data_IF_772159819228
#
_entry.id   IF_772159819228
#
_cell.length_a   1.000
_cell.length_b   1.000
_cell.length_c   1.000
_cell.angle_alpha   90.00
_cell.angle_beta   90.00
_cell.angle_gamma   90.00
#
_symmetry.space_group_name_H-M   'P 1'
#
loop_
_entity.id
_entity.type
_entity.pdbx_description
1 polymer ?
#
# COMPACT_ATOMS: atom_id res chain seq x y z
N UNK A 1 -21.72 -2.75 -27.76
CA UNK A 1 -21.92 -2.01 -29.54
C UNK A 1 -20.59 -0.86 -29.31
N UNK A 2 -19.52 -1.50 -29.13
CA UNK A 2 -17.55 -0.56 -29.37
C UNK A 2 -18.29 0.44 -29.68
N UNK A 3 -18.53 1.59 -28.91
CA UNK A 3 -18.62 3.04 -29.35
C UNK A 3 -17.16 3.64 -28.73
N UNK A 4 -16.21 3.01 -28.46
CA UNK A 4 -15.16 3.58 -27.82
C UNK A 4 -15.52 5.06 -27.09
N UNK A 5 -15.82 5.14 -26.55
CA UNK A 5 -16.31 6.55 -25.87
C UNK A 5 -16.05 6.13 -24.05
N UNK A 6 -15.60 5.11 -23.33
CA UNK A 6 -15.01 4.76 -22.26
C UNK A 6 -14.60 6.29 -21.25
N UNK A 7 -13.35 6.96 -21.72
CA UNK A 7 -12.93 7.77 -21.16
C UNK A 7 -13.48 9.00 -21.09
N UNK A 8 -15.04 9.53 -22.17
CA UNK A 8 -15.67 10.23 -21.94
C UNK A 8 -16.90 10.34 -20.83
N UNK A 9 -17.23 8.94 -20.30
CA UNK A 9 -18.32 8.73 -19.25
C UNK A 9 -19.47 8.89 -19.72
N UNK A 10 -19.65 8.73 -21.12
CA UNK A 10 -21.28 8.60 -21.67
C UNK A 10 -21.09 7.55 -22.56
N UNK A 11 -21.26 6.51 -21.88
CA UNK A 11 -21.60 5.31 -22.21
C UNK A 11 -22.96 5.03 -23.23
N UNK A 12 -23.58 4.99 -23.72
CA UNK A 12 -25.46 4.87 -24.37
C UNK A 12 -25.94 3.56 -23.53
N UNK A 13 -24.77 2.60 -22.96
CA UNK A 13 -25.54 1.37 -22.58
C UNK A 13 -25.68 1.41 -21.28
N UNK A 14 -24.98 1.78 -20.63
CA UNK A 14 -24.95 1.65 -18.95
C UNK A 14 -23.30 1.18 -18.37
N UNK A 15 -22.60 0.91 -19.43
CA UNK A 15 -21.70 -0.40 -19.27
C UNK A 15 -20.25 0.54 -18.53
N UNK A 16 -19.75 1.56 -19.45
CA UNK A 16 -18.69 2.22 -18.71
C UNK A 16 -18.75 3.63 -18.93
N UNK A 17 -19.75 4.22 -17.33
CA UNK A 17 -20.26 5.48 -17.08
C UNK A 17 -20.35 5.44 -15.84
N UNK A 18 -20.08 6.23 -14.86
CA UNK A 18 -20.46 6.77 -13.24
C UNK A 18 -22.05 7.51 -13.09
N UNK A 19 -22.19 7.94 -14.53
CA UNK A 19 -23.63 8.96 -14.13
C UNK A 19 -24.59 7.96 -14.09
N UNK A 20 -25.93 8.23 -13.10
CA UNK A 20 -26.66 7.78 -12.84
C UNK A 20 -27.94 7.25 -13.46
N UNK A 21 -27.86 8.30 -14.83
CA UNK A 21 -28.96 8.25 -15.86
C UNK A 21 -28.63 6.99 -17.10
N UNK A 22 -26.98 7.09 -17.38
CA UNK A 22 -26.83 6.42 -18.19
C UNK A 22 -26.38 4.97 -17.73
N UNK A 23 -26.36 4.80 -16.49
CA UNK A 23 -26.33 3.34 -15.67
C UNK A 23 -27.72 2.73 -15.97
N UNK A 24 -28.37 3.36 -15.62
CA UNK A 24 -29.94 3.24 -15.65
C UNK A 24 -30.39 1.73 -17.03
N UNK A 25 -29.83 2.34 -17.93
CA UNK A 25 -30.04 1.79 -19.67
C UNK A 25 -28.68 0.35 -19.15
N UNK A 26 -28.22 -0.17 -18.47
CA UNK A 26 -27.49 -0.90 -18.27
C UNK A 26 -28.35 -2.03 -18.43
N UNK A 27 -28.20 -3.36 -19.33
CA UNK A 27 -29.59 -4.57 -19.82
C UNK A 27 -28.69 -5.86 -19.73
N UNK A 28 -27.89 -5.52 -19.17
CA UNK A 28 -26.62 -7.41 -19.41
C UNK A 28 -27.50 -7.55 -17.88
N UNK A 29 -27.38 -9.15 -18.07
CA UNK A 29 -27.73 -10.13 -17.31
C UNK A 29 -26.29 -11.03 -16.73
N UNK A 30 -26.11 -11.73 -16.01
CA UNK A 30 -24.73 -12.14 -15.93
C UNK A 30 -25.33 -14.00 -17.25
N UNK A 31 -26.56 -14.18 -16.73
CA UNK A 31 -27.03 -15.06 -17.76
C UNK A 31 -26.42 -15.03 -18.93
N UNK A 32 -26.25 -13.61 -19.84
CA UNK A 32 -25.52 -13.23 -20.97
C UNK A 32 -24.46 -13.92 -20.94
N UNK A 33 -23.15 -13.90 -20.31
CA UNK A 33 -22.02 -13.95 -19.44
C UNK A 33 -21.96 -15.94 -19.64
N UNK A 34 -22.37 -15.97 -19.29
CA UNK A 34 -22.90 -17.75 -18.76
C UNK A 34 -22.92 -18.77 -20.38
N UNK A 35 -23.82 -17.92 -20.77
CA UNK A 35 -24.27 -18.44 -22.63
C UNK A 35 -23.21 -18.50 -22.95
N UNK A 36 -22.66 -17.15 -23.16
CA UNK A 36 -21.61 -16.48 -23.88
C UNK A 36 -20.27 -17.82 -23.69
N UNK A 37 -19.65 -18.53 -22.91
CA UNK A 37 -18.58 -18.92 -21.74
C UNK A 37 -19.46 -20.28 -22.34
N UNK A 38 -20.76 -20.95 -22.65
CA UNK A 38 -21.25 -22.48 -22.79
C UNK A 38 -20.66 -22.30 -24.14
N UNK A 39 -20.81 -21.16 -25.19
CA UNK A 39 -20.40 -21.27 -26.75
C UNK A 39 -19.09 -21.59 -26.87
N UNK A 40 -18.12 -20.38 -26.21
CA UNK A 40 -16.77 -20.68 -26.21
C UNK A 40 -16.73 -22.03 -25.83
N UNK A 41 -16.64 -22.98 -24.53
CA UNK A 41 -16.58 -24.02 -24.26
C UNK A 41 -16.73 -25.19 -25.38
N UNK A 42 -18.28 -24.89 -26.29
CA UNK A 42 -18.37 -26.00 -27.03
C UNK A 42 -17.94 -25.86 -28.37
N UNK A 43 -17.53 -24.63 -28.65
CA UNK A 43 -16.51 -24.65 -29.73
C UNK A 43 -14.94 -25.22 -29.45
N UNK A 44 -14.97 -24.91 -28.29
CA UNK A 44 -13.13 -25.46 -28.09
C UNK A 44 -13.82 -27.13 -27.96
N UNK A 45 -14.37 -27.55 -28.01
CA UNK A 45 -14.46 -28.92 -27.81
C UNK A 45 -14.94 -29.48 -28.78
N UNK A 46 -15.59 -28.66 -29.69
CA UNK A 46 -15.48 -28.89 -31.12
C UNK A 46 -14.51 -29.39 -32.01
N UNK A 47 -13.28 -28.48 -31.75
CA UNK A 47 -11.94 -28.33 -31.93
C UNK A 47 -11.09 -29.54 -31.26
N UNK A 48 -11.52 -29.29 -29.93
CA UNK A 48 -10.50 -30.77 -29.42
C UNK A 48 -11.23 -32.10 -30.19
N UNK A 49 -12.40 -32.33 -30.34
CA UNK A 49 -12.73 -33.31 -31.38
C UNK A 49 -12.08 -33.39 -32.53
N UNK A 50 -12.12 -32.38 -33.09
CA UNK A 50 -11.57 -32.64 -34.68
C UNK A 50 -10.18 -33.01 -34.64
N UNK A 51 -9.18 -32.35 -33.39
CA UNK A 51 -8.12 -32.54 -33.29
C UNK A 51 -7.60 -34.35 -32.65
N UNK A 52 -8.90 -34.83 -32.66
CA UNK A 52 -9.09 -36.09 -31.64
C UNK A 52 -8.66 -36.20 -30.19
N UNK A 53 -8.37 -35.07 -29.57
CA UNK A 53 -8.08 -34.73 -28.27
C UNK A 53 -9.02 -34.87 -27.10
N UNK A 54 -9.30 -35.44 -26.08
CA UNK A 54 -10.10 -35.43 -25.34
C UNK A 54 -10.16 -35.04 -23.71
N UNK A 55 -8.94 -34.31 -23.67
CA UNK A 55 -8.53 -33.81 -22.17
C UNK A 55 -7.82 -32.53 -22.83
N UNK A 56 -8.13 -31.47 -22.72
CA UNK A 56 -7.57 -29.81 -22.98
C UNK A 56 -6.18 -29.92 -22.18
N UNK A 57 -5.80 -30.76 -21.45
CA UNK A 57 -4.22 -30.62 -21.02
C UNK A 57 -3.33 -31.03 -22.07
N UNK A 58 -3.98 -32.28 -22.78
CA UNK A 58 -3.27 -32.73 -24.05
C UNK A 58 -3.30 -31.61 -25.08
N UNK A 59 -3.68 -30.06 -25.07
CA UNK A 59 -3.45 -29.65 -25.89
C UNK A 59 -2.59 -28.21 -25.81
N UNK A 60 -2.12 -28.47 -24.36
CA UNK A 60 -1.22 -27.38 -23.50
C UNK A 60 -0.11 -27.73 -24.37
N UNK A 61 0.60 -26.60 -24.82
CA UNK A 61 2.37 -26.38 -25.22
C UNK A 61 2.06 -26.99 -26.60
N UNK A 62 1.23 -27.56 -27.25
CA UNK A 62 1.17 -28.54 -28.60
C UNK A 62 1.21 -27.48 -29.63
N UNK A 63 2.58 -26.62 -29.98
CA UNK A 63 2.82 -25.90 -31.00
C UNK A 63 2.57 -27.13 -32.26
N UNK A 64 3.17 -28.16 -32.14
CA UNK A 64 3.11 -29.05 -33.44
C UNK A 64 1.87 -29.36 -34.07
N UNK A 65 0.62 -28.70 -33.14
CA UNK A 65 -0.66 -29.29 -33.90
C UNK A 65 -0.76 -27.83 -34.34
N UNK A 66 -0.03 -27.20 -34.74
CA UNK A 66 -0.48 -25.68 -35.15
C UNK A 66 0.16 -26.05 -36.83
N UNK A 67 -0.64 -25.46 -37.79
CA UNK A 67 -0.04 -25.61 -38.98
C UNK A 67 -0.53 -23.71 -39.97
N UNK A 68 0.67 -23.54 -40.66
CA UNK A 68 -0.04 -22.06 -41.44
C UNK A 68 -0.78 -22.51 -42.46
N UNK A 69 -1.75 -21.75 -42.73
CA UNK A 69 -2.43 -21.76 -43.81
C UNK A 69 -1.13 -20.38 -44.76
N UNK A 70 -1.44 -20.68 -46.19
CA UNK A 70 -0.51 -19.99 -47.06
C UNK A 70 -1.77 -18.84 -46.94
N UNK A 71 -1.02 -17.68 -46.85
CA UNK A 71 -1.76 -16.32 -46.62
C UNK A 71 -2.38 -15.88 -48.03
N UNK A 72 -3.50 -15.06 -48.55
CA UNK A 72 -3.29 -14.44 -49.11
C UNK A 72 -2.35 -13.64 -49.71
N UNK A 73 -2.03 -13.88 -51.29
CA UNK A 73 -1.06 -13.58 -52.00
C UNK A 73 -1.07 -11.53 -51.66
N UNK A 74 -0.24 -11.41 -50.87
CA UNK A 74 -0.49 -10.25 -50.21
C UNK A 74 1.33 -9.45 -50.01
N UNK A 75 1.59 -8.63 -50.42
CA UNK A 75 3.14 -8.17 -50.14
C UNK A 75 3.71 -7.84 -49.05
N UNK A 76 1.98 -7.17 -48.00
CA UNK A 76 2.99 -7.16 -46.92
C UNK A 76 2.99 -8.39 -45.91
N UNK A 77 2.38 -9.40 -46.32
CA UNK A 77 2.65 -10.62 -45.66
C UNK A 77 4.01 -11.33 -46.13
N UNK A 78 4.62 -10.93 -47.13
CA UNK A 78 5.90 -11.83 -47.44
C UNK A 78 6.62 -11.72 -46.84
N UNK A 79 7.57 -12.77 -46.17
CA UNK A 79 8.46 -13.22 -45.17
C UNK A 79 8.12 -13.19 -43.42
N UNK A 80 7.18 -13.53 -43.26
CA UNK A 80 6.88 -13.66 -42.15
C UNK A 80 6.79 -15.27 -41.97
N UNK A 81 7.71 -14.71 -40.46
CA UNK A 81 8.54 -16.35 -39.91
C UNK A 81 7.80 -16.18 -38.74
N UNK A 82 7.50 -17.63 -38.56
CA UNK A 82 6.71 -17.89 -37.25
C UNK A 82 7.41 -19.35 -36.12
N UNK A 83 8.71 -19.24 -36.92
CA UNK A 83 9.56 -20.10 -36.18
C UNK A 83 9.32 -20.32 -34.90
N UNK A 84 9.78 -18.62 -34.58
CA UNK A 84 10.08 -18.37 -33.19
C UNK A 84 9.18 -18.76 -31.99
N UNK A 85 7.61 -18.66 -32.61
CA UNK A 85 6.38 -18.54 -31.74
C UNK A 85 5.53 -20.61 -32.01
N UNK A 86 6.16 -21.15 -32.82
CA UNK A 86 6.26 -22.66 -32.57
C UNK A 86 7.29 -23.21 -32.45
N UNK A 87 8.25 -22.55 -32.01
CA UNK A 87 9.41 -23.39 -31.41
C UNK A 87 9.01 -24.33 -29.94
N UNK A 88 9.14 -25.16 -30.22
CA UNK A 88 8.82 -26.39 -29.23
C UNK A 88 10.69 -26.91 -28.38
N UNK A 89 10.50 -26.77 -26.73
CA UNK A 89 11.51 -26.98 -26.24
C UNK A 89 11.97 -28.26 -26.57
N UNK A 90 13.70 -28.90 -26.78
CA UNK A 90 14.26 -30.29 -26.62
C UNK A 90 14.34 -30.80 -25.45
N UNK A 91 13.13 -31.25 -25.10
CA UNK A 91 12.89 -31.54 -23.91
C UNK A 91 12.58 -33.53 -23.77
N UNK A 92 12.91 -33.84 -22.94
CA UNK A 92 12.27 -35.64 -23.24
C UNK A 92 10.85 -35.54 -22.95
N UNK A 93 9.94 -36.81 -22.74
CA UNK A 93 8.75 -36.79 -23.64
C UNK A 93 7.83 -36.92 -21.53
N UNK A 94 8.80 -37.16 -21.11
CA UNK A 94 8.31 -37.50 -19.31
C UNK A 94 8.36 -36.05 -18.63
N UNK A 95 9.10 -34.99 -19.13
CA UNK A 95 8.61 -33.45 -18.46
C UNK A 95 7.46 -32.83 -19.07
N UNK A 96 6.94 -32.72 -18.33
CA UNK A 96 5.27 -31.80 -18.00
C UNK A 96 5.20 -30.57 -18.91
N UNK A 97 4.56 -30.75 -20.16
CA UNK A 97 4.04 -29.72 -20.69
C UNK A 97 3.14 -28.59 -19.98
N UNK A 98 2.24 -28.97 -18.95
CA UNK A 98 1.13 -27.87 -18.22
C UNK A 98 1.47 -28.48 -16.99
N UNK A 99 0.98 -26.98 -16.32
CA UNK A 99 1.02 -27.21 -14.92
C UNK A 99 0.68 -28.73 -13.88
N UNK A 100 2.08 -29.40 -13.27
CA UNK A 100 1.25 -30.28 -12.46
C UNK A 100 2.09 -30.43 -10.92
N UNK A 101 2.67 -29.55 -10.56
CA UNK A 101 2.99 -29.65 -9.40
C UNK A 101 3.06 -27.95 -9.14
N UNK A 102 2.25 -28.27 -7.66
CA UNK A 102 2.21 -27.35 -6.79
C UNK A 102 3.74 -26.32 -6.52
N UNK A 103 3.78 -24.68 -6.34
CA UNK A 103 4.92 -24.14 -5.63
C UNK A 103 4.60 -24.24 -4.22
N UNK A 104 5.52 -25.10 -3.10
CA UNK A 104 6.35 -24.37 -1.94
C UNK A 104 6.97 -23.21 -1.86
N UNK A 105 6.28 -22.11 -1.00
CA UNK A 105 6.96 -20.52 -0.98
C UNK A 105 7.36 -20.57 0.38
N UNK A 106 7.54 -21.78 1.18
CA UNK A 106 8.54 -22.02 2.31
C UNK A 106 7.53 -21.03 3.40
N UNK A 107 6.56 -20.68 3.69
CA UNK A 107 6.14 -20.07 4.49
C UNK A 107 5.68 -20.53 5.84
N UNK A 108 6.10 -21.55 6.09
CA UNK A 108 6.04 -22.15 7.53
C UNK A 108 7.35 -21.30 8.53
N UNK A 109 8.21 -21.20 7.79
CA UNK A 109 9.42 -20.18 8.57
C UNK A 109 9.07 -18.79 8.62
N UNK A 110 8.02 -18.35 8.55
CA UNK A 110 7.57 -16.97 8.78
C UNK A 110 7.35 -16.89 10.04
N UNK A 111 8.29 -15.85 10.41
CA UNK A 111 8.40 -15.02 12.02
C UNK A 111 6.48 -14.79 11.89
N UNK A 112 5.67 -14.39 11.20
CA UNK A 112 4.13 -14.29 11.91
C UNK A 112 3.40 -15.41 12.04
N UNK A 113 4.30 -16.96 11.72
CA UNK A 113 3.62 -18.04 12.20
C UNK A 113 3.58 -18.08 13.73
N UNK A 114 4.53 -17.23 14.16
CA UNK A 114 5.07 -17.52 15.67
C UNK A 114 3.85 -16.52 16.41
N UNK A 115 3.60 -15.36 16.05
CA UNK A 115 3.17 -14.20 15.95
C UNK A 115 1.54 -14.75 16.19
N UNK A 116 1.09 -15.20 15.17
CA UNK A 116 -0.08 -15.56 15.08
C UNK A 116 -0.62 -16.83 16.40
N UNK A 117 0.49 -17.62 17.09
CA UNK A 117 0.33 -18.66 17.97
C UNK A 117 0.06 -18.19 19.05
N UNK A 118 0.84 -17.34 19.12
CA UNK A 118 1.24 -16.11 20.47
C UNK A 118 -0.24 -14.93 20.31
N UNK A 119 -0.23 -14.82 19.78
CA UNK A 119 -2.02 -14.23 19.45
C UNK A 119 -3.46 -15.12 19.44
N UNK A 120 -3.02 -16.04 19.78
CA UNK A 120 -4.47 -17.01 19.57
C UNK A 120 -5.53 -16.45 20.54
N UNK A 121 -5.65 -15.82 21.78
CA UNK A 121 -6.36 -15.74 23.09
C UNK A 121 -6.80 -14.19 22.33
N UNK A 122 -6.47 -13.23 21.53
CA UNK A 122 -6.99 -12.22 21.04
C UNK A 122 -7.60 -12.23 19.57
N UNK A 123 -6.95 -13.29 18.63
CA UNK A 123 -7.58 -13.60 17.77
C UNK A 123 -8.72 -14.59 17.80
N UNK A 124 -9.16 -15.40 18.60
CA UNK A 124 -10.17 -16.54 19.34
C UNK A 124 -11.11 -15.99 20.16
N UNK A 125 -10.43 -15.25 21.29
CA UNK A 125 -11.51 -14.44 21.99
C UNK A 125 -11.78 -12.85 22.20
N UNK A 126 -10.86 -12.08 21.78
CA UNK A 126 -10.68 -11.08 21.59
C UNK A 126 -10.37 -10.47 22.98
N UNK A 127 -9.43 -11.33 23.74
CA UNK A 127 -8.83 -10.84 24.84
C UNK A 127 -7.14 -10.02 24.38
N UNK A 128 -7.05 -9.14 24.57
CA UNK A 128 -5.68 -8.42 25.24
C UNK A 128 -4.15 -9.23 25.49
N UNK A 129 -3.39 -9.24 24.38
CA UNK A 129 -2.41 -9.89 24.40
C UNK A 129 -1.33 -9.10 24.12
N UNK A 130 -0.05 -8.90 25.03
CA UNK A 130 0.92 -8.23 24.75
C UNK A 130 2.64 -9.22 25.09
N UNK A 131 3.37 -9.17 24.09
CA UNK A 131 4.68 -10.36 23.88
C UNK A 131 5.43 -9.20 23.67
N UNK A 132 6.87 -10.00 23.44
CA UNK A 132 8.28 -9.72 23.10
C UNK A 132 8.42 -10.49 21.70
N UNK A 133 9.63 -10.18 20.95
CA UNK A 133 10.02 -10.63 20.37
C UNK A 133 11.19 -10.15 19.17
N UNK A 134 12.06 -10.59 18.45
CA UNK A 134 13.05 -10.30 17.86
C UNK A 134 12.72 -10.62 16.06
N UNK A 135 13.29 -9.15 15.53
CA UNK A 135 13.00 -9.16 13.95
C UNK A 135 14.38 -9.14 13.22
N UNK A 136 14.33 -9.92 12.29
CA UNK A 136 16.01 -9.44 11.29
C UNK A 136 15.41 -8.89 10.11
N UNK A 137 16.31 -8.32 9.22
CA UNK A 137 16.06 -8.02 7.76
C UNK A 137 15.21 -8.90 6.89
N UNK A 138 15.59 -10.00 7.22
CA UNK A 138 15.26 -11.37 6.55
C UNK A 138 14.04 -11.58 6.78
N UNK A 139 13.40 -11.26 8.03
CA UNK A 139 11.75 -11.69 8.54
C UNK A 139 11.18 -10.28 7.62
N UNK A 140 10.33 -10.49 6.57
CA UNK A 140 9.99 -9.86 5.63
C UNK A 140 8.26 -9.90 5.59
N UNK A 141 7.63 -8.81 5.58
CA UNK A 141 5.98 -8.80 5.72
C UNK A 141 5.63 -9.26 7.22
N UNK A 142 6.47 -8.65 7.75
CA UNK A 142 5.94 -8.61 9.26
C UNK A 142 4.76 -8.06 10.02
N UNK A 143 3.54 -8.85 10.69
CA UNK A 143 2.49 -8.59 11.05
C UNK A 143 1.41 -8.62 9.79
N UNK A 144 2.00 -8.94 8.22
CA UNK A 144 0.67 -9.07 7.28
C UNK A 144 0.04 -10.52 7.62
N UNK A 145 0.24 -11.33 8.06
CA UNK A 145 -0.16 -13.03 7.94
C UNK A 145 -1.16 -13.03 9.17
N UNK A 146 -0.49 -12.11 10.36
CA UNK A 146 -1.11 -12.03 11.59
C UNK A 146 -2.13 -11.24 11.65
N UNK A 147 -2.30 -10.04 10.54
CA UNK A 147 -3.52 -9.42 9.98
C UNK A 147 -4.44 -10.16 9.46
N UNK A 148 -4.23 -11.13 8.30
CA UNK A 148 -4.87 -12.00 7.36
C UNK A 148 -5.62 -12.93 8.52
N UNK A 149 -4.89 -13.12 9.59
CA UNK A 149 -5.44 -14.39 10.53
C UNK A 149 -6.52 -13.41 11.19
N UNK A 150 -6.58 -12.23 12.04
CA UNK A 150 -7.05 -11.84 12.43
C UNK A 150 -8.39 -11.22 11.50
N UNK A 151 -8.40 -10.76 10.70
CA UNK A 151 -9.62 -10.54 9.97
C UNK A 151 -10.37 -11.17 9.23
N UNK A 152 -9.95 -12.43 8.91
CA UNK A 152 -10.58 -13.92 9.01
C UNK A 152 -11.95 -13.44 10.17
N UNK A 153 -11.38 -13.38 10.85
CA UNK A 153 -12.16 -13.79 12.53
C UNK A 153 -13.06 -11.99 12.75
N UNK A 154 -12.11 -10.92 12.67
CA UNK A 154 -12.91 -9.97 13.27
C UNK A 154 -12.79 -8.96 12.18
N UNK A 155 -13.37 -9.28 11.12
CA UNK A 155 -13.20 -8.47 9.51
C UNK A 155 -13.60 -6.69 10.22
N UNK A 156 -13.59 -6.38 11.20
CA UNK A 156 -13.77 -4.70 11.70
C UNK A 156 -12.42 -4.55 12.59
N UNK A 157 -11.53 -5.84 12.74
CA UNK A 157 -10.96 -5.75 13.43
C UNK A 157 -10.73 -5.48 15.28
N UNK A 158 -9.66 -5.70 15.75
CA UNK A 158 -10.29 -5.48 17.55
C UNK A 158 -10.19 -3.79 17.63
N UNK A 159 -10.21 -3.70 19.46
CA UNK A 159 -10.22 -2.77 19.57
C UNK A 159 -8.71 -2.27 19.50
N UNK A 160 -8.60 -0.71 19.82
CA UNK A 160 -6.82 -0.51 19.23
C UNK A 160 -6.48 -1.14 20.87
N UNK A 161 -4.87 -1.31 20.42
CA UNK A 161 -3.45 -1.73 21.28
C UNK A 161 -4.03 -3.24 21.67
N UNK A 162 -5.08 -4.42 21.32
CA UNK A 162 -5.50 -5.45 21.49
C UNK A 162 -4.11 -6.75 21.56
N UNK A 163 -3.31 -6.26 20.33
CA UNK A 163 -2.24 -7.08 20.18
C UNK A 163 -1.20 -6.42 20.15
N UNK A 164 -0.72 -6.28 21.15
CA UNK A 164 0.66 -5.13 21.14
C UNK A 164 2.30 -6.47 20.91
N UNK A 165 2.64 -5.83 19.99
CA UNK A 165 4.09 -6.98 19.86
C UNK A 165 4.90 -6.03 20.10
N UNK A 166 5.97 -5.52 20.76
CA UNK A 166 7.42 -5.56 20.70
C UNK A 166 8.24 -6.31 20.35
N UNK A 167 8.82 -5.29 19.62
CA UNK A 167 10.04 -6.62 18.37
C UNK A 167 11.37 -5.66 18.46
N UNK A 168 12.84 -5.98 18.55
CA UNK A 168 14.01 -5.68 18.81
C UNK A 168 14.79 -6.02 17.36
N UNK A 169 15.45 -5.22 17.14
CA UNK A 169 16.07 -5.50 16.20
C UNK A 169 15.82 -4.50 14.78
N UNK A 170 15.48 -5.30 13.54
CA UNK A 170 15.18 -4.69 11.87
C UNK A 170 14.18 -5.11 11.63
N UNK A 171 13.28 -4.75 11.21
CA UNK A 171 12.21 -4.79 10.70
C UNK A 171 12.52 -5.28 8.42
N UNK A 172 12.31 -6.22 8.27
CA UNK A 172 12.81 -6.78 7.19
C UNK A 172 11.69 -5.78 5.60
N UNK A 173 12.12 -5.66 4.68
CA UNK A 173 10.91 -5.02 3.96
C UNK A 173 9.30 -5.87 4.05
N UNK A 174 8.64 -4.30 3.53
CA UNK A 174 6.83 -4.53 4.21
C UNK A 174 7.24 -4.47 5.43
N UNK A 175 7.49 -4.53 6.89
CA UNK A 175 7.33 -4.48 7.82
C UNK A 175 5.98 -3.90 8.54
N UNK A 176 5.30 -4.49 8.86
CA UNK A 176 3.83 -3.92 9.40
C UNK A 176 2.98 -3.79 7.70
N UNK A 177 3.35 -4.63 6.73
CA UNK A 177 2.02 -4.50 5.85
C UNK A 177 0.87 -4.51 5.85
N UNK A 178 -0.37 -3.81 5.56
CA UNK A 178 -1.38 -4.04 5.48
C UNK A 178 -2.05 -4.43 7.16
N UNK A 179 -1.21 -3.83 8.46
CA UNK A 179 -1.63 -4.14 9.45
C UNK A 179 -3.32 -3.85 9.73
N UNK A 180 -3.53 -4.79 10.57
CA UNK A 180 -5.19 -4.71 10.70
C UNK A 180 -5.68 -3.61 12.09
N UNK A 181 -6.56 -3.38 11.70
CA UNK A 181 -7.07 -2.26 13.29
C UNK A 181 -7.06 -3.42 15.00
N UNK A 182 -6.42 -2.75 15.72
CA UNK A 182 -5.89 -3.33 17.01
C UNK A 182 -4.82 -4.01 17.24
N UNK A 183 -4.17 -4.49 16.05
CA UNK A 183 -2.67 -4.74 16.63
C UNK A 183 -1.58 -3.69 16.10
N UNK A 184 -0.56 -3.89 17.47
CA UNK A 184 0.04 -2.49 17.72
C UNK A 184 1.79 -3.26 17.42
N UNK A 185 2.39 -2.57 16.13
CA UNK A 185 3.68 -3.38 16.53
C UNK A 185 4.73 -2.26 16.62
N UNK A 186 5.42 -2.09 18.38
CA UNK A 186 6.25 -1.18 18.64
C UNK A 186 7.71 -2.03 18.34
N UNK A 187 8.52 -0.99 17.08
CA UNK A 187 9.59 -1.67 17.08
C UNK A 187 10.59 -0.86 17.62
N UNK A 188 12.11 -1.46 18.34
CA UNK A 188 13.16 -0.61 19.11
C UNK A 188 13.84 -1.02 18.15
N UNK A 189 14.52 -0.24 16.92
CA UNK A 189 15.68 -0.33 15.96
C UNK A 189 15.25 0.61 14.84
N UNK A 190 15.73 -0.24 13.62
CA UNK A 190 14.67 0.13 12.34
C UNK A 190 14.12 -0.44 11.51
N UNK A 191 13.69 -0.28 10.51
CA UNK A 191 13.05 -0.84 9.47
C UNK A 191 13.28 -0.67 7.91
N UNK A 192 13.00 -1.39 6.86
CA UNK A 192 13.60 -1.21 5.62
C UNK A 192 12.49 -0.79 4.99
N UNK A 193 12.23 -0.67 3.51
CA UNK A 193 11.73 -0.41 2.82
C UNK A 193 10.48 -0.88 3.14
N UNK A 194 9.17 -0.17 2.35
CA UNK A 194 7.53 -0.51 2.58
C UNK A 194 6.98 -0.31 3.83
N UNK A 195 8.00 -0.06 5.27
CA UNK A 195 7.44 -0.12 6.28
C UNK A 195 5.99 0.67 6.21
N UNK A 196 5.08 0.02 6.63
CA UNK A 196 3.57 0.47 6.57
C UNK A 196 3.05 0.47 5.15
N UNK A 197 3.48 -0.14 4.47
CA UNK A 197 2.85 -0.34 3.23
C UNK A 197 0.77 -1.09 3.29
N UNK A 198 0.40 -0.28 2.94
CA UNK A 198 -1.12 -0.19 2.81
C UNK A 198 -1.77 -0.73 4.09
N UNK A 199 -1.04 0.16 5.32
CA UNK A 199 -1.46 0.21 6.19
C UNK A 199 -3.31 0.68 6.50
N UNK A 200 -3.85 -0.71 7.40
CA UNK A 200 -5.34 -0.96 7.01
C UNK A 200 -6.19 -0.75 8.77
N UNK A 201 -5.41 0.48 9.19
CA UNK A 201 -5.89 0.36 11.26
C UNK A 201 -5.28 0.25 12.03
N UNK A 202 -3.97 -0.84 11.73
CA UNK A 202 -2.98 -0.82 12.97
C UNK A 202 -2.18 0.48 13.47
N UNK A 203 -1.37 0.02 14.35
CA UNK A 203 -0.22 1.20 14.60
C UNK A 203 0.95 0.42 14.38
N UNK A 204 1.91 1.38 14.03
CA UNK A 204 3.18 1.72 14.39
C UNK A 204 4.13 1.80 14.65
N UNK A 205 4.85 1.62 15.18
CA UNK A 205 6.29 2.36 15.68
C UNK A 205 7.64 2.08 15.52
N UNK A 206 8.39 3.00 15.34
CA UNK A 206 9.79 2.60 15.15
C UNK A 206 10.72 4.02 15.76
N UNK A 207 11.62 3.20 16.74
CA UNK A 207 12.36 4.07 17.27
C UNK A 207 13.61 3.43 17.70
N UNK A 208 15.14 4.39 17.69
CA UNK A 208 15.99 3.87 17.66
C UNK A 208 16.41 2.94 18.85
N UNK A 209 17.46 2.27 19.20
CA UNK A 209 17.48 1.61 20.58
C UNK A 209 18.27 2.47 21.63
N UNK A 210 18.20 2.39 22.62
CA UNK A 210 18.68 3.71 23.96
C UNK A 210 20.39 3.19 23.71
N UNK A 211 20.50 2.02 23.03
CA UNK A 211 22.76 1.92 22.48
C UNK A 211 22.77 2.76 21.58
N UNK A 212 21.54 3.40 20.74
CA UNK A 212 22.46 4.27 19.78
C UNK A 212 22.98 5.58 20.44
N UNK A 213 24.13 6.21 19.61
CA UNK A 213 24.36 7.69 20.19
C UNK A 213 24.25 9.10 19.17
N UNK A 214 23.26 8.11 18.29
CA UNK A 214 23.08 9.64 16.70
C UNK A 214 22.22 10.28 17.50
N UNK A 215 22.00 11.54 16.87
CA UNK A 215 20.70 12.04 16.53
C UNK A 215 19.87 11.15 15.57
N UNK A 216 18.53 11.08 16.58
CA UNK A 216 17.66 10.69 15.62
C UNK A 216 17.01 11.20 14.13
N UNK A 217 17.10 12.68 14.42
CA UNK A 217 16.38 13.65 13.31
C UNK A 217 17.46 13.75 11.86
N UNK A 218 18.89 12.98 12.40
CA UNK A 218 19.50 13.07 11.12
C UNK A 218 19.97 11.90 10.95
N UNK A 219 19.15 10.42 11.01
CA UNK A 219 19.52 9.13 10.53
C UNK A 219 18.67 8.68 10.09
N UNK A 220 18.47 7.95 9.32
CA UNK A 220 17.75 6.82 8.57
C UNK A 220 17.32 5.65 9.80
N UNK A 221 15.59 6.15 9.73
CA UNK A 221 14.85 4.94 10.10
C UNK A 221 14.30 3.62 10.19
N UNK A 222 13.99 4.50 8.65
CA UNK A 222 12.63 3.73 7.67
C UNK A 222 13.48 3.76 6.31
N UNK A 223 12.99 3.13 5.61
CA UNK A 223 13.39 2.89 4.04
C UNK A 223 12.40 3.80 2.70
N UNK A 224 12.26 3.72 2.06
CA UNK A 224 11.66 4.24 1.00
C UNK A 224 10.49 3.42 0.64
N UNK A 225 9.38 4.57 0.15
CA UNK A 225 8.02 4.03 -0.19
C UNK A 225 7.19 3.23 1.36
N UNK A 226 7.59 4.19 2.02
CA UNK A 226 7.04 3.66 3.42
C UNK A 226 5.45 4.48 3.47
N UNK A 227 4.50 3.83 4.10
CA UNK A 227 3.52 4.19 4.17
C UNK A 227 2.54 4.07 3.29
N UNK A 228 2.92 3.37 1.74
CA UNK A 228 2.13 3.21 0.50
C UNK A 228 1.42 2.80 0.60
N UNK A 229 0.07 4.14 0.03
CA UNK A 229 -1.15 3.47 0.10
C UNK A 229 -1.87 2.97 1.33
N UNK A 230 -1.24 3.90 2.41
CA UNK A 230 -1.96 3.90 3.56
C UNK A 230 -3.33 3.94 3.97
N UNK A 231 -4.67 3.20 4.05
CA UNK A 231 -5.88 3.74 4.46
C UNK A 231 -6.36 4.47 5.32
N UNK A 232 -5.76 3.69 6.16
CA UNK A 232 -6.20 4.20 8.20
C UNK A 232 -5.21 3.24 8.62
N UNK A 233 -5.14 4.20 9.91
CA UNK A 233 -4.30 3.57 10.85
C UNK A 233 -2.95 4.75 11.71
N UNK A 234 -2.33 4.50 12.29
CA UNK A 234 -1.37 5.42 12.71
C UNK A 234 0.17 4.85 12.86
N UNK A 235 1.50 5.78 12.58
CA UNK A 235 2.68 5.45 12.17
C UNK A 235 3.06 6.70 12.96
N UNK A 236 4.38 6.38 13.80
CA UNK A 236 5.27 7.02 14.48
C UNK A 236 6.41 6.69 14.08
N UNK A 237 7.43 7.54 13.54
CA UNK A 237 8.67 6.79 13.10
C UNK A 237 9.87 8.20 13.38
N UNK A 238 10.40 7.86 14.39
CA UNK A 238 11.68 8.45 15.82
C UNK A 238 12.94 8.72 14.59
N UNK A 239 12.97 9.32 13.33
CA UNK A 239 13.91 9.35 12.55
C UNK A 239 13.73 9.73 11.40
N UNK A 240 14.64 10.03 10.51
CA UNK A 240 14.72 10.15 8.97
C UNK A 240 14.19 9.11 7.91
N UNK A 241 12.84 9.15 7.00
CA UNK A 241 12.24 8.40 6.15
C UNK A 241 13.31 8.49 5.22
N UNK A 242 13.53 7.27 4.42
CA UNK A 242 13.60 7.23 2.88
C UNK A 242 13.51 8.34 1.60
N UNK A 243 13.26 7.82 1.08
CA UNK A 243 12.15 8.59 -0.25
C UNK A 243 10.96 7.92 -0.65
N UNK A 244 9.95 8.99 -1.06
CA UNK A 244 9.23 8.11 -1.58
C UNK A 244 8.10 7.90 -0.24
N UNK A 245 8.12 8.74 1.10
CA UNK A 245 7.37 8.93 2.37
C UNK A 245 6.05 9.16 2.07
N UNK A 246 4.96 8.24 2.49
CA UNK A 246 3.33 8.73 2.70
C UNK A 246 3.28 8.60 0.86
N UNK A 247 3.82 7.75 -0.09
CA UNK A 247 3.02 7.56 -1.33
C UNK A 247 2.20 7.52 -1.61
N UNK A 248 1.09 8.06 -2.18
CA UNK A 248 -0.53 7.39 -2.37
C UNK A 248 -0.96 7.15 -1.42
N UNK A 249 -0.45 7.92 0.33
CA UNK A 249 -1.38 7.65 1.10
C UNK A 249 -3.07 8.36 1.37
N UNK A 250 -3.50 7.73 1.52
CA UNK A 250 -5.26 7.72 1.32
C UNK A 250 -5.92 8.40 2.55
N UNK A 251 -5.57 7.85 4.15
CA UNK A 251 -6.54 8.34 5.16
C UNK A 251 -5.55 7.95 6.54
N UNK A 252 -4.93 7.22 6.13
CA UNK A 252 -3.75 7.14 7.41
C UNK A 252 -3.05 8.46 8.15
N UNK A 253 -2.50 8.25 9.95
CA UNK A 253 -2.19 9.44 10.27
C UNK A 253 -0.28 8.76 10.17
N UNK A 254 0.53 9.67 10.29
CA UNK A 254 2.08 9.45 10.24
C UNK A 254 2.67 10.91 10.37
N UNK A 255 3.86 10.39 11.38
CA UNK A 255 4.93 11.16 12.06
C UNK A 255 6.19 11.00 11.71
N UNK A 256 7.09 11.84 11.24
CA UNK A 256 8.48 11.59 10.59
C UNK A 256 9.54 12.34 11.38
N UNK A 257 10.38 12.04 11.38
CA UNK A 257 10.99 13.15 11.37
C UNK A 257 12.26 13.89 10.42
N UNK A 258 11.91 13.59 9.36
CA UNK A 258 12.49 14.07 8.12
C UNK A 258 12.39 12.73 6.62
N UNK A 259 12.30 13.53 5.60
CA UNK A 259 12.38 12.49 4.54
C UNK A 259 13.08 12.81 3.36
N UNK A 260 13.75 11.81 3.09
CA UNK A 260 13.79 12.02 1.08
C UNK A 260 13.26 12.73 0.22
N UNK A 261 13.33 12.46 -1.00
CA UNK A 261 12.29 13.08 -2.21
C UNK A 261 11.08 12.53 -2.36
N UNK A 262 10.45 13.33 -3.00
CA UNK A 262 9.19 12.65 -3.73
C UNK A 262 8.30 12.66 -1.96
N UNK A 263 8.32 13.29 -0.89
CA UNK A 263 7.45 12.77 0.24
C UNK A 263 6.05 13.38 -0.31
N UNK A 264 5.10 12.49 0.29
CA UNK A 264 3.58 12.58 -0.20
C UNK A 264 3.16 12.49 -1.13
N UNK A 265 3.96 12.20 -2.38
CA UNK A 265 3.64 12.25 -3.71
C UNK A 265 2.27 11.54 -3.96
N UNK A 266 1.57 11.85 -4.91
CA UNK A 266 -0.04 11.92 -4.42
C UNK A 266 -0.57 11.35 -4.28
N UNK A 267 -0.68 11.90 -2.85
CA UNK A 267 -1.48 11.61 -1.35
C UNK A 267 -2.57 12.15 -1.86
N UNK A 268 -3.75 11.43 -1.43
CA UNK A 268 -5.05 11.35 -1.65
C UNK A 268 -6.13 11.99 -0.24
N UNK A 269 -5.60 11.79 1.24
CA UNK A 269 -6.01 12.26 2.27
C UNK A 269 -5.30 11.62 3.06
N UNK A 270 -5.61 11.55 4.34
CA UNK A 270 -5.26 11.61 5.90
C UNK A 270 -3.89 12.44 6.15
N UNK A 271 -3.20 12.59 7.44
CA UNK A 271 -2.38 13.31 8.30
C UNK A 271 -1.01 13.09 7.94
N UNK A 272 -0.25 13.97 7.48
CA UNK A 272 1.56 13.67 7.78
C UNK A 272 2.02 14.78 8.59
N UNK A 273 2.89 14.37 9.46
CA UNK A 273 3.98 15.53 10.07
C UNK A 273 4.97 14.87 9.78
N UNK A 274 6.04 15.80 9.43
CA UNK A 274 7.42 15.61 9.11
C UNK A 274 8.44 17.13 10.20
N UNK A 275 8.84 16.41 10.89
CA UNK A 275 9.28 17.28 12.25
C UNK A 275 10.86 17.56 11.70
N UNK A 276 11.25 18.12 10.37
CA UNK A 276 12.49 17.58 10.20
C UNK A 276 12.81 18.03 8.68
N UNK A 277 14.06 17.97 7.85
CA UNK A 277 14.05 17.90 6.66
C UNK A 277 13.26 17.01 5.51
N UNK A 278 12.71 17.56 4.62
CA UNK A 278 12.05 16.86 3.32
C UNK A 278 13.62 17.17 2.05
N UNK A 279 13.42 16.31 1.68
CA UNK A 279 13.67 15.92 -0.03
C UNK A 279 13.30 16.87 -0.98
N UNK A 280 13.73 16.95 -2.53
CA UNK A 280 12.61 17.85 -3.43
C UNK A 280 11.48 16.86 -3.82
N UNK A 281 10.72 18.01 -4.75
CA UNK A 281 9.33 17.64 -5.20
C UNK A 281 8.06 16.61 -4.40
N UNK A 282 8.34 17.32 -2.66
CA UNK A 282 7.62 17.23 -1.96
C UNK A 282 6.16 18.04 -2.75
N UNK A 283 5.04 16.65 -2.07
CA UNK A 283 3.69 16.96 -2.64
C UNK A 283 3.27 16.77 -4.14
N UNK A 284 4.11 16.53 -4.94
CA UNK A 284 4.02 16.08 -6.46
C UNK A 284 2.41 15.35 -6.39
N UNK A 285 1.68 15.69 -6.98
CA UNK A 285 0.12 14.94 -7.13
C UNK A 285 -0.60 14.82 -6.20
N UNK A 286 0.04 15.61 -5.05
CA UNK A 286 -0.93 15.29 -3.76
C UNK A 286 -2.37 16.19 -4.02
N UNK A 287 -2.83 15.32 -4.03
CA UNK A 287 -4.78 16.03 -4.36
C UNK A 287 -5.80 16.07 -3.12
N UNK A 288 -5.20 15.60 -2.14
CA UNK A 288 -5.84 15.50 -0.69
C UNK A 288 -5.02 15.46 0.83
N UNK A 289 -5.71 15.58 1.54
CA UNK A 289 -5.18 15.59 3.16
C UNK A 289 -4.44 16.83 3.66
N UNK A 290 -3.25 16.25 4.37
CA UNK A 290 -3.18 17.83 5.44
C UNK A 290 -1.53 17.08 5.47
N UNK A 291 -0.28 17.71 5.34
CA UNK A 291 0.88 17.79 5.58
C UNK A 291 1.52 18.82 6.34
N UNK A 292 1.81 18.68 7.72
CA UNK A 292 2.40 19.80 8.02
C UNK A 292 4.18 18.90 7.91
N UNK A 293 4.79 20.68 7.91
CA UNK A 293 6.44 19.98 8.21
C UNK A 293 6.91 21.04 8.44
N UNK A 294 8.28 20.84 9.24
CA UNK A 294 8.56 22.06 10.10
C UNK A 294 10.02 22.40 9.34
N UNK A 295 9.97 23.33 8.70
CA UNK A 295 10.62 23.93 8.05
C UNK A 295 12.02 24.80 8.70
N UNK A 296 12.81 24.02 9.35
CA UNK A 296 14.10 23.98 10.20
C UNK A 296 15.22 25.08 9.38
N UNK A 297 15.18 25.16 7.94
CA UNK A 297 16.46 26.05 7.52
C UNK A 297 15.64 26.79 6.18
N UNK A 298 14.13 27.43 6.62
CA UNK A 298 13.87 28.34 5.66
C UNK A 298 13.31 27.58 4.00
N UNK A 299 13.58 26.83 3.56
CA UNK A 299 13.59 26.17 2.14
C UNK A 299 12.91 25.15 1.85
N UNK A 300 11.70 25.03 2.24
CA UNK A 300 10.67 24.21 2.16
C UNK A 300 10.19 24.44 1.03
N UNK A 301 9.81 25.84 0.89
CA UNK A 301 9.28 26.37 -0.31
C UNK A 301 10.04 25.83 -1.95
N UNK A 302 11.33 25.51 -1.74
CA UNK A 302 12.04 25.42 -3.06
C UNK A 302 11.93 24.05 -3.30
N UNK A 303 11.83 23.14 -2.23
CA UNK A 303 11.64 21.66 -2.18
C UNK A 303 10.11 21.09 -2.37
N UNK A 304 9.28 21.84 -2.21
CA UNK A 304 7.49 21.64 -2.57
C UNK A 304 6.88 21.91 -3.55
N UNK A 305 6.53 20.66 -4.51
CA UNK A 305 5.91 20.96 -5.95
C UNK A 305 4.68 21.37 -5.54
N UNK A 306 4.26 22.90 -5.81
CA UNK A 306 3.36 23.69 -5.50
C UNK A 306 1.91 23.68 -6.84
N UNK A 307 1.94 22.44 -7.66
CA UNK A 307 0.96 22.43 -8.90
C UNK A 307 -0.57 21.92 -8.15
N UNK A 308 -0.69 21.33 -7.41
CA UNK A 308 -2.03 20.82 -6.81
C UNK A 308 -2.06 21.64 -5.15
N UNK A 309 -1.04 22.10 -4.54
CA UNK A 309 -0.96 22.31 -3.15
C UNK A 309 -0.72 23.49 -2.78
N UNK A 310 -1.25 24.55 -1.50
CA UNK A 310 -0.73 25.38 -0.98
C UNK A 310 0.12 25.07 0.33
N UNK A 311 0.91 26.62 0.07
CA UNK A 311 1.64 26.64 1.77
C UNK A 311 0.92 27.38 2.37
N UNK A 312 0.99 27.23 3.18
CA UNK A 312 -0.16 28.34 4.71
C UNK A 312 1.04 27.60 6.33
N UNK A 313 1.14 28.78 6.56
CA UNK A 313 1.56 29.19 8.16
C UNK A 313 0.73 28.20 9.26
N UNK A 314 1.04 27.64 10.03
CA UNK A 314 -0.45 27.54 10.84
C UNK A 314 -0.75 28.08 11.73
N UNK A 315 -1.89 28.67 11.87
CA UNK A 315 -2.60 30.00 12.63
C UNK A 315 -2.95 29.20 13.80
N UNK A 316 -2.91 30.49 14.78
CA UNK A 316 -3.63 29.62 16.51
C UNK A 316 -5.10 29.48 15.96
N UNK A 317 -5.16 28.95 17.21
CA UNK A 317 -6.68 28.22 16.98
C UNK A 317 -7.95 29.26 17.06
N UNK A 318 -7.31 30.45 17.71
CA UNK A 318 -8.48 31.59 17.38
C UNK A 318 -8.36 32.54 16.38
N UNK A 319 -7.33 32.48 15.59
CA UNK A 319 -7.37 33.02 14.38
C UNK A 319 -7.78 32.10 12.95
N UNK A 320 -7.58 30.91 13.68
CA UNK A 320 -7.99 29.90 12.36
C UNK A 320 -9.84 29.62 12.50
N UNK A 321 -10.19 30.07 13.88
CA UNK A 321 -11.66 29.83 14.01
C UNK A 321 -11.97 31.49 13.63
N UNK A 322 -11.42 32.48 13.75
CA UNK A 322 -12.30 33.43 13.27
C UNK A 322 -11.96 33.84 11.50
N UNK A 323 -10.85 33.37 10.97
CA UNK A 323 -10.48 33.52 9.30
C UNK A 323 -10.90 32.50 8.52
N UNK A 324 -11.35 31.01 9.21
CA UNK A 324 -11.19 29.72 8.33
C UNK A 324 -12.35 29.47 8.32
N UNK A 325 -13.39 29.17 7.52
CA UNK A 325 -15.12 28.50 7.48
C UNK A 325 -14.07 26.71 8.09
N UNK A 326 -15.29 26.66 8.96
CA UNK A 326 -14.97 25.64 9.58
C UNK A 326 -15.39 24.30 9.01
N UNK A 327 -15.89 24.09 7.73
CA UNK A 327 -16.12 23.24 6.86
C UNK A 327 -15.22 22.93 5.61
N UNK A 328 -13.75 24.03 5.86
CA UNK A 328 -13.32 22.97 4.78
C UNK A 328 -11.53 22.78 6.09
N UNK A 329 -12.19 22.85 7.59
CA UNK A 329 -11.00 22.26 8.29
C UNK A 329 -11.01 20.50 8.27
N UNK A 330 -9.51 20.58 7.94
CA UNK A 330 -9.42 18.88 8.20
C UNK A 330 -10.10 18.08 9.23
N UNK A 331 -9.98 17.00 9.04
CA UNK A 331 -10.90 15.95 10.14
C UNK A 331 -11.65 17.49 11.14
N UNK A 332 -12.30 18.07 10.99
CA UNK A 332 -12.95 19.16 11.61
C UNK A 332 -12.31 19.57 12.95
N UNK A 333 -11.47 19.99 12.96
CA UNK A 333 -10.38 20.64 14.28
C UNK A 333 -9.39 21.38 13.50
N UNK A 334 -9.17 22.80 14.41
CA UNK A 334 -7.64 23.39 13.57
C UNK A 334 -6.45 22.41 13.82
N UNK A 335 -6.04 23.56 12.71
CA UNK A 335 -4.84 23.12 12.63
C UNK A 335 -3.58 22.69 13.60
N UNK A 336 -3.67 23.81 14.43
CA UNK A 336 -2.59 23.93 15.54
C UNK A 336 -3.24 22.30 16.50
N UNK A 337 -4.45 22.41 16.86
CA UNK A 337 -4.92 21.18 17.68
C UNK A 337 -4.12 19.70 17.25
N UNK A 338 -4.48 19.72 15.98
CA UNK A 338 -4.08 18.25 15.03
C UNK A 338 -3.03 18.50 15.38
N UNK A 339 -1.85 19.31 14.55
CA UNK A 339 -0.42 19.34 14.54
C UNK A 339 -0.04 19.17 16.06
N UNK A 340 -0.39 19.39 17.56
CA UNK A 340 -0.05 19.48 18.87
C UNK A 340 -0.72 18.00 18.95
N UNK A 341 -1.45 17.39 19.06
CA UNK A 341 -1.95 16.38 19.52
C UNK A 341 -0.43 15.11 18.63
N UNK A 342 -0.62 15.13 17.32
CA UNK A 342 0.42 14.48 16.44
C UNK A 342 1.69 14.50 17.51
N UNK A 343 2.45 16.07 17.44
CA UNK A 343 3.30 15.78 17.89
C UNK A 343 3.44 14.94 19.50
N UNK A 344 2.50 15.08 20.15
CA UNK A 344 2.22 14.91 22.07
C UNK A 344 2.27 12.86 21.51
N UNK A 345 1.67 12.65 20.59
CA UNK A 345 1.81 10.94 20.39
C UNK A 345 2.87 10.79 20.25
N UNK A 346 3.65 11.46 18.80
CA UNK A 346 4.82 10.99 19.10
C UNK A 346 5.73 10.98 19.87
N UNK A 347 6.10 12.19 20.70
CA UNK A 347 6.72 12.08 21.59
C UNK A 347 5.87 10.79 22.44
N UNK A 348 5.10 10.54 23.48
CA UNK A 348 4.44 9.39 23.73
C UNK A 348 4.87 8.00 23.29
N UNK A 349 4.50 7.87 21.83
CA UNK A 349 5.51 6.42 21.71
C UNK A 349 6.46 6.31 21.54
N UNK A 350 7.26 7.21 20.96
CA UNK A 350 8.43 6.51 20.59
C UNK A 350 9.98 7.73 21.72
N UNK A 351 9.20 8.52 22.49
CA UNK A 351 9.91 8.94 23.27
C UNK A 351 10.96 10.17 22.82
N UNK A 352 10.21 10.55 21.06
CA UNK A 352 11.19 11.71 20.40
C UNK A 352 11.69 13.18 21.20
N UNK A 353 12.70 13.11 21.21
CA UNK A 353 13.21 14.49 21.77
C UNK A 353 13.04 15.88 20.76
N UNK A 354 13.01 15.48 19.38
CA UNK A 354 12.45 16.63 18.30
C UNK A 354 11.15 16.74 18.59
N UNK A 355 10.14 15.97 18.76
CA UNK A 355 8.71 16.56 19.27
C UNK A 355 8.48 17.31 20.54
N UNK A 356 9.32 16.59 22.01
CA UNK A 356 9.58 17.36 23.17
C UNK A 356 9.87 18.80 23.14
N UNK A 357 11.07 19.03 22.13
CA UNK A 357 11.51 20.47 22.04
C UNK A 357 10.48 21.23 21.35
N UNK A 358 9.70 21.08 19.90
CA UNK A 358 8.86 21.37 19.63
C UNK A 358 7.66 21.99 20.30
N UNK A 359 7.23 21.03 20.84
CA UNK A 359 5.87 21.06 22.16
C UNK A 359 6.58 22.17 23.37
N UNK A 360 7.35 22.20 23.62
CA UNK A 360 8.21 23.05 24.78
C UNK A 360 7.89 24.65 24.12
N UNK A 361 8.39 24.87 22.72
CA UNK A 361 8.72 26.08 22.72
C UNK A 361 7.80 26.20 21.29
N UNK A 362 6.26 25.94 21.84
CA UNK A 362 5.46 25.48 20.55
C UNK A 362 5.07 27.25 19.84
N UNK A 363 5.35 28.65 20.73
CA UNK A 363 5.00 29.89 20.02
C UNK A 363 5.83 30.23 19.11
N UNK A 364 7.05 29.38 18.83
CA UNK A 364 8.18 29.65 18.04
C UNK A 364 8.33 28.44 17.01
N UNK A 365 7.69 27.39 17.15
CA UNK A 365 7.82 26.40 16.85
C UNK A 365 6.55 26.05 15.38
N UNK A 366 5.42 26.91 15.46
CA UNK A 366 4.16 26.62 14.93
C UNK A 366 4.76 28.05 13.95
#
# INVERSE_FOLDING_TARGET
IMMRKCHLNTCPVGVATQDPVLRKKFSGKPEHVVNYFFFIAEEVRHIMAQLGIRNFNDMIGRADLLDMKRGIEHWKASGLDFSRLFALPNVPADVARYHVEDQDHGLEHNLDTKLIEKSRAAIDKGEKVQFIEVARNVNRTVGAKLSGALTRVHPEGLPDDSIRIQLEGTGGQSFGAFLARGITLYLIGDANDYTGKGLSGGRIVVRPSLEFRGEAVRNTIVGNTVMYGATTGEAYFCGVAGERFAVRLSGATAVVEGTGDHGCEYMTGGTVAVLGKTGRNFAAGMSGGVAFVYDEDGKFTERCNLSMVSLEKVLTTAEQTATVKRAIWHNGVTDEAQLRKLLEEHHRWTGSKRARELLDDWTMAR
#
